data_IF_081677039897
#
_entry.id   IF_081677039897
#
_cell.length_a   1.000
_cell.length_b   1.000
_cell.length_c   1.000
_cell.angle_alpha   90.00
_cell.angle_beta   90.00
_cell.angle_gamma   90.00
#
_symmetry.space_group_name_H-M   'P 1'
#
loop_
_entity.id
_entity.type
_entity.pdbx_description
1 polymer ?
#
# COMPACT_ATOMS: atom_id res chain seq x y z
N UNK A 1 -55.12 81.77 -2.45
CA UNK A 1 -55.51 80.13 -2.53
C UNK A 1 -54.33 80.08 -1.94
N UNK A 2 -54.60 79.69 -0.07
CA UNK A 2 -53.28 79.71 0.89
C UNK A 2 -53.34 78.24 1.20
N UNK A 3 -52.09 77.82 0.90
CA UNK A 3 -52.03 76.21 1.35
C UNK A 3 -51.02 76.61 2.98
N UNK A 4 -51.66 76.36 3.82
CA UNK A 4 -51.10 75.89 5.47
C UNK A 4 -50.16 74.60 5.54
N UNK A 5 -48.69 74.97 6.11
CA UNK A 5 -48.12 74.60 6.36
C UNK A 5 -48.11 73.94 8.01
N UNK A 6 -48.41 72.69 7.82
CA UNK A 6 -48.52 72.27 9.15
C UNK A 6 -46.96 71.36 9.17
N UNK A 7 -46.20 71.99 10.43
CA UNK A 7 -45.19 71.04 10.61
C UNK A 7 -45.31 70.13 11.91
N UNK A 8 -45.07 68.61 11.59
CA UNK A 8 -45.30 67.96 12.14
C UNK A 8 -43.64 67.47 12.83
N UNK A 9 -43.81 67.59 14.38
CA UNK A 9 -42.51 67.23 15.50
C UNK A 9 -42.24 65.74 14.93
N UNK A 10 -41.06 65.58 14.44
CA UNK A 10 -40.85 63.85 14.66
C UNK A 10 -39.81 64.03 16.07
N UNK A 11 -40.58 62.45 16.99
CA UNK A 11 -40.26 62.12 18.13
C UNK A 11 -39.22 61.16 17.43
N UNK A 12 -37.93 61.54 17.69
CA UNK A 12 -36.42 60.67 17.89
C UNK A 12 -36.55 59.55 18.68
N UNK A 13 -37.30 58.38 18.44
CA UNK A 13 -37.21 57.27 19.71
C UNK A 13 -35.57 56.80 19.19
N UNK A 14 -34.92 56.66 19.90
CA UNK A 14 -33.31 56.19 19.59
C UNK A 14 -33.45 54.49 20.37
N UNK A 15 -33.45 53.31 19.29
CA UNK A 15 -33.87 52.07 19.66
C UNK A 15 -32.14 51.50 19.56
N UNK A 16 -31.62 51.20 21.16
CA UNK A 16 -30.62 50.65 21.30
C UNK A 16 -30.26 49.61 20.67
N UNK A 17 -29.70 49.53 19.42
CA UNK A 17 -29.08 48.09 18.93
C UNK A 17 -28.12 47.25 19.80
N UNK A 18 -28.09 46.56 20.60
CA UNK A 18 -27.52 45.53 21.52
C UNK A 18 -26.93 44.51 20.42
N UNK A 19 -25.92 45.12 20.31
CA UNK A 19 -24.85 43.91 19.53
C UNK A 19 -24.34 43.26 20.15
N UNK A 20 -24.91 41.71 20.41
CA UNK A 20 -24.70 40.23 21.17
C UNK A 20 -23.15 39.89 19.92
N UNK A 21 -22.02 40.27 20.29
CA UNK A 21 -20.96 39.52 19.82
C UNK A 21 -20.98 38.06 20.10
N UNK A 22 -21.72 37.18 19.54
CA UNK A 22 -21.65 35.66 19.52
C UNK A 22 -19.84 35.26 18.73
N UNK A 23 -19.31 35.39 20.45
CA UNK A 23 -17.52 34.96 19.94
C UNK A 23 -18.37 33.77 19.38
N UNK A 24 -17.26 33.04 18.50
CA UNK A 24 -17.62 31.55 17.84
C UNK A 24 -16.82 30.78 18.74
N UNK A 25 -17.57 30.27 19.76
CA UNK A 25 -16.59 29.16 20.54
C UNK A 25 -16.46 28.08 19.63
N UNK A 26 -14.86 28.40 19.08
CA UNK A 26 -14.37 27.33 18.37
C UNK A 26 -14.64 26.14 19.23
N UNK A 27 -15.11 25.02 18.93
CA UNK A 27 -15.17 23.69 19.53
C UNK A 27 -14.04 23.34 18.65
N UNK A 28 -12.83 23.37 19.46
CA UNK A 28 -11.36 22.51 19.21
C UNK A 28 -12.05 20.85 19.42
N UNK A 29 -12.23 20.35 18.48
CA UNK A 29 -12.66 19.13 18.45
C UNK A 29 -10.90 18.38 19.35
N UNK A 30 -11.31 17.91 20.16
CA UNK A 30 -10.04 17.45 20.63
C UNK A 30 -10.15 15.95 20.05
N UNK A 31 -9.46 15.62 18.86
CA UNK A 31 -9.43 14.41 18.30
C UNK A 31 -8.27 14.02 19.01
N UNK A 32 -8.58 12.99 20.44
CA UNK A 32 -8.27 12.51 21.12
C UNK A 32 -8.06 11.50 19.87
N UNK A 33 -6.88 11.82 18.95
CA UNK A 33 -6.15 10.87 18.37
C UNK A 33 -5.65 9.71 19.84
N UNK A 34 -6.30 8.97 20.31
CA UNK A 34 -5.32 8.30 21.01
C UNK A 34 -3.73 7.88 20.36
N UNK A 35 -2.91 8.00 20.50
CA UNK A 35 -1.61 7.94 19.67
C UNK A 35 -1.53 6.38 20.40
N UNK A 36 -2.70 5.81 18.93
CA UNK A 36 -2.39 4.00 18.90
C UNK A 36 -0.79 4.01 19.08
N UNK A 37 -0.75 3.38 19.57
CA UNK A 37 1.40 2.82 20.03
C UNK A 37 1.30 2.03 18.92
N UNK A 38 1.96 2.56 18.08
CA UNK A 38 1.72 1.88 16.65
C UNK A 38 2.92 0.89 17.25
N UNK A 39 2.79 -0.47 17.55
CA UNK A 39 3.78 -1.06 17.60
C UNK A 39 4.57 -1.98 16.60
N UNK A 40 5.78 -2.08 16.77
CA UNK A 40 6.68 -2.58 15.60
C UNK A 40 7.41 -1.68 15.31
N UNK A 41 8.60 -1.87 14.68
CA UNK A 41 9.31 -0.92 13.58
C UNK A 41 9.16 -0.86 11.73
N UNK A 42 9.49 0.20 11.56
CA UNK A 42 9.24 0.61 10.60
C UNK A 42 10.18 -0.82 9.61
N UNK A 43 9.24 -1.47 8.37
CA UNK A 43 9.74 -2.52 7.48
C UNK A 43 9.43 -2.07 6.07
N UNK A 44 9.87 -2.61 5.61
CA UNK A 44 8.78 -3.37 4.12
C UNK A 44 8.25 -4.68 3.77
N UNK A 45 7.80 -4.63 3.19
CA UNK A 45 6.83 -6.10 2.72
C UNK A 45 7.07 -6.43 1.22
N UNK A 46 7.62 -7.08 1.06
CA UNK A 46 7.59 -7.44 -0.81
C UNK A 46 7.14 -8.93 -0.55
N UNK A 47 6.12 -8.96 -1.47
CA UNK A 47 5.45 -10.01 -1.84
C UNK A 47 5.91 -10.64 -3.75
N UNK A 48 6.75 -11.93 -3.86
CA UNK A 48 7.00 -11.84 -5.12
C UNK A 48 6.13 -13.38 -6.10
N UNK A 49 5.36 -13.23 -6.79
CA UNK A 49 5.01 -14.01 -7.44
C UNK A 49 5.37 -15.03 -8.72
N UNK A 50 5.57 -16.23 -8.58
CA UNK A 50 6.29 -16.75 -9.27
C UNK A 50 5.60 -18.10 -9.55
N UNK A 51 5.40 -18.12 -11.58
CA UNK A 51 4.76 -18.80 -11.96
C UNK A 51 5.28 -20.44 -12.16
N UNK A 52 4.75 -21.40 -12.58
CA UNK A 52 5.27 -22.45 -12.77
C UNK A 52 5.21 -23.23 -13.85
N UNK A 53 4.11 -22.87 -14.83
CA UNK A 53 3.66 -23.12 -16.17
C UNK A 53 4.91 -22.25 -17.07
N UNK A 54 5.82 -23.54 -18.01
CA UNK A 54 6.57 -22.95 -18.94
C UNK A 54 6.18 -22.24 -19.82
N UNK A 55 6.81 -20.92 -20.97
CA UNK A 55 5.85 -20.68 -21.91
C UNK A 55 6.35 -21.46 -23.01
N UNK A 56 7.33 -22.51 -22.90
CA UNK A 56 7.91 -23.55 -24.19
C UNK A 56 7.10 -24.89 -24.42
N UNK A 57 6.02 -25.25 -23.27
CA UNK A 57 4.97 -26.21 -23.14
C UNK A 57 5.68 -27.20 -22.23
N UNK A 58 6.92 -26.76 -21.47
CA UNK A 58 7.91 -28.04 -20.85
C UNK A 58 6.97 -28.21 -19.50
N UNK A 59 7.39 -29.55 -18.52
CA UNK A 59 7.05 -29.75 -17.32
C UNK A 59 7.31 -28.65 -16.54
N UNK A 60 6.09 -28.51 -15.52
CA UNK A 60 6.08 -27.46 -14.86
C UNK A 60 7.21 -27.66 -13.47
N UNK A 61 7.33 -26.39 -13.46
CA UNK A 61 8.51 -26.10 -12.12
C UNK A 61 7.89 -27.24 -10.82
N UNK A 62 8.98 -27.80 -10.74
CA UNK A 62 8.76 -28.78 -9.34
C UNK A 62 8.83 -28.18 -7.63
N UNK A 63 7.76 -28.39 -7.04
CA UNK A 63 8.11 -28.25 -5.64
C UNK A 63 10.09 -27.87 -5.40
N UNK A 64 10.35 -29.73 -5.90
CA UNK A 64 11.83 -29.85 -5.04
C UNK A 64 12.69 -28.25 -6.00
N UNK A 65 12.11 -28.13 -7.31
CA UNK A 65 13.23 -27.45 -7.92
C UNK A 65 12.75 -25.82 -7.26
N UNK A 66 11.91 -25.47 -7.16
CA UNK A 66 11.44 -24.20 -6.78
C UNK A 66 12.25 -24.02 -5.48
N UNK A 67 12.21 -24.78 -4.37
CA UNK A 67 12.23 -24.91 -2.95
C UNK A 67 13.96 -25.11 -3.52
N UNK A 68 14.55 -25.73 -3.95
CA UNK A 68 16.10 -26.03 -4.24
C UNK A 68 16.23 -24.14 -5.01
N UNK A 69 15.56 -23.70 -5.58
CA UNK A 69 16.11 -22.03 -5.94
C UNK A 69 15.66 -21.00 -4.77
N UNK A 70 15.05 -21.05 -3.72
CA UNK A 70 14.61 -20.49 -2.85
C UNK A 70 16.15 -20.27 -1.97
N UNK A 71 16.65 -22.09 -1.71
CA UNK A 71 17.83 -22.33 -0.11
C UNK A 71 19.20 -21.72 -1.52
N UNK A 72 19.38 -21.78 -2.45
CA UNK A 72 20.20 -21.06 -3.45
C UNK A 72 20.11 -19.84 -3.43
N UNK A 73 19.47 -19.27 -4.00
CA UNK A 73 18.94 -17.55 -4.58
C UNK A 73 18.61 -16.62 -3.51
N UNK A 74 17.68 -17.41 -2.96
CA UNK A 74 16.70 -16.48 -1.59
C UNK A 74 17.78 -15.92 -0.14
N UNK A 75 17.63 -17.75 0.40
CA UNK A 75 17.76 -17.62 1.86
C UNK A 75 19.16 -16.95 1.97
N UNK A 76 20.20 -16.91 0.86
CA UNK A 76 21.28 -16.38 1.37
C UNK A 76 21.36 -14.92 1.51
N UNK A 77 20.85 -14.08 0.54
CA UNK A 77 20.55 -12.74 0.79
C UNK A 77 19.37 -12.26 1.75
N UNK A 78 18.35 -13.16 2.13
CA UNK A 78 17.46 -12.65 3.20
C UNK A 78 17.56 -14.11 4.43
N UNK A 79 18.28 -13.93 5.13
CA UNK A 79 18.85 -14.98 5.90
C UNK A 79 17.79 -14.65 7.40
N UNK A 80 16.89 -13.46 7.53
CA UNK A 80 16.67 -13.37 8.27
C UNK A 80 15.01 -13.98 8.92
N UNK A 81 14.70 -14.48 7.59
CA UNK A 81 13.38 -14.79 7.52
C UNK A 81 12.56 -14.45 6.08
N UNK A 82 12.22 -15.65 5.42
CA UNK A 82 11.14 -15.38 4.45
C UNK A 82 9.90 -16.41 4.80
N UNK A 83 8.57 -15.81 3.68
CA UNK A 83 7.34 -17.07 3.99
C UNK A 83 7.22 -17.30 2.13
N UNK A 84 6.63 -18.30 2.15
CA UNK A 84 6.18 -19.59 0.98
C UNK A 84 4.76 -19.78 1.37
N UNK A 85 3.97 -19.50 0.10
CA UNK A 85 2.57 -20.07 0.14
C UNK A 85 2.56 -20.86 -1.16
N UNK A 86 1.56 -21.37 -1.34
CA UNK A 86 1.34 -21.88 -2.95
C UNK A 86 -0.24 -21.17 -3.09
N UNK A 87 0.20 -20.73 -4.42
CA UNK A 87 -1.15 -20.48 -4.62
C UNK A 87 -1.96 -21.21 -5.93
N UNK A 88 -2.77 -20.76 -6.57
CA UNK A 88 -3.43 -21.11 -7.86
C UNK A 88 -3.45 -20.34 -8.96
N UNK A 89 -2.40 -19.53 -9.79
CA UNK A 89 -2.24 -18.95 -10.74
C UNK A 89 -3.06 -18.85 -11.95
N UNK A 90 -3.77 -17.38 -12.50
CA UNK A 90 -4.29 -17.76 -14.04
C UNK A 90 -3.81 -16.47 -14.05
N UNK A 91 -3.48 -16.51 -15.81
CA UNK A 91 -3.35 -15.32 -16.30
C UNK A 91 -3.50 -15.50 -17.80
N UNK A 92 -3.88 -14.35 -18.71
CA UNK A 92 -3.83 -14.43 -20.11
C UNK A 92 -2.50 -14.33 -20.42
N UNK A 93 -1.94 -15.18 -21.58
CA UNK A 93 -0.80 -14.88 -22.42
C UNK A 93 -1.07 -14.05 -23.67
N UNK A 94 0.13 -13.84 -24.28
CA UNK A 94 -0.06 -13.28 -25.67
C UNK A 94 -0.79 -13.94 -26.52
N UNK A 95 -1.14 -14.39 -26.72
CA UNK A 95 -2.20 -15.76 -27.53
C UNK A 95 -3.67 -15.39 -27.18
N UNK A 96 -3.61 -14.77 -25.96
CA UNK A 96 -5.02 -15.14 -25.35
C UNK A 96 -5.58 -15.58 -24.68
N UNK A 97 -4.98 -16.81 -24.35
CA UNK A 97 -5.06 -17.89 -23.79
C UNK A 97 -5.29 -17.58 -21.88
N UNK A 98 -6.37 -18.37 -21.15
CA UNK A 98 -6.61 -18.32 -19.75
C UNK A 98 -5.57 -19.59 -19.55
N UNK A 99 -3.89 -19.46 -19.06
CA UNK A 99 -2.89 -20.14 -18.33
C UNK A 99 -3.28 -20.55 -17.38
N UNK A 100 -3.71 -21.55 -16.65
CA UNK A 100 -4.17 -22.26 -14.94
C UNK A 100 -2.66 -22.68 -14.85
N UNK A 101 -2.34 -22.60 -13.48
CA UNK A 101 -1.04 -22.97 -12.81
C UNK A 101 -1.13 -23.36 -11.38
N UNK A 102 0.02 -24.03 -11.28
CA UNK A 102 0.14 -23.64 -9.49
C UNK A 102 1.27 -22.09 -9.42
N UNK A 103 1.30 -21.83 -8.60
CA UNK A 103 2.30 -20.34 -7.86
C UNK A 103 2.44 -20.78 -6.84
N UNK A 104 3.64 -19.89 -6.31
CA UNK A 104 4.31 -19.79 -5.13
C UNK A 104 4.11 -18.09 -4.93
N UNK A 105 3.95 -18.08 -3.89
CA UNK A 105 4.53 -16.48 -3.35
C UNK A 105 4.97 -16.19 -2.09
N UNK A 106 6.16 -15.81 -2.24
CA UNK A 106 7.30 -15.53 -1.11
C UNK A 106 7.45 -14.21 -0.96
N UNK A 107 7.25 -14.23 -0.09
CA UNK A 107 6.61 -13.05 1.42
C UNK A 107 8.48 -12.59 2.05
N UNK A 108 8.78 -11.40 1.84
CA UNK A 108 9.89 -11.03 2.42
C UNK A 108 9.85 -9.49 3.49
N UNK A 109 10.60 -9.67 4.53
CA UNK A 109 10.47 -8.51 5.70
C UNK A 109 11.20 -7.92 6.07
N UNK A 110 11.58 -6.77 5.42
CA UNK A 110 13.52 -6.32 6.14
C UNK A 110 12.85 -4.91 6.15
N UNK A 111 14.06 -4.48 7.33
CA UNK A 111 13.95 -3.08 7.64
C UNK A 111 14.00 -2.14 6.46
N UNK A 112 13.07 -0.86 6.54
CA UNK A 112 12.78 0.13 5.46
C UNK A 112 14.44 0.63 4.98
N UNK A 113 15.16 0.64 6.10
CA UNK A 113 16.11 1.41 6.19
C UNK A 113 17.07 1.01 4.96
N UNK A 114 16.83 -0.63 4.70
CA UNK A 114 17.64 -2.00 4.04
C UNK A 114 17.18 -1.83 2.44
N UNK A 115 15.54 -0.83 2.54
CA UNK A 115 14.55 -0.73 1.06
C UNK A 115 15.79 -0.93 -0.10
N UNK A 116 17.06 0.26 -0.59
CA UNK A 116 17.53 0.31 -1.55
C UNK A 116 18.61 -1.31 -1.95
N UNK A 117 19.03 -1.59 -0.96
CA UNK A 117 20.04 -2.66 -0.91
C UNK A 117 19.24 -4.20 -1.45
N UNK A 118 18.04 -4.26 -0.58
CA UNK A 118 17.14 -5.34 -0.38
C UNK A 118 16.25 -5.17 -1.75
N UNK A 119 16.33 -4.21 -2.85
CA UNK A 119 15.52 -3.80 -3.89
C UNK A 119 16.75 -4.22 -5.39
N UNK A 120 17.54 -4.04 -5.10
CA UNK A 120 18.81 -4.83 -6.00
C UNK A 120 18.56 -6.49 -5.91
N UNK A 121 18.94 -7.05 -5.18
CA UNK A 121 18.67 -8.58 -4.48
C UNK A 121 17.71 -8.51 -4.62
N UNK A 122 16.47 -7.94 -4.58
CA UNK A 122 14.83 -8.85 -5.25
C UNK A 122 15.22 -8.60 -6.77
N UNK A 123 15.69 -8.10 -7.62
CA UNK A 123 15.38 -7.40 -9.01
C UNK A 123 16.49 -8.88 -9.82
N UNK A 124 17.67 -9.15 -8.75
CA UNK A 124 18.35 -10.48 -8.91
C UNK A 124 17.89 -11.09 -8.97
N UNK A 125 17.11 -12.00 -7.53
CA UNK A 125 16.40 -12.87 -7.50
C UNK A 125 15.21 -13.51 -8.61
N UNK A 126 14.69 -12.43 -9.27
CA UNK A 126 13.76 -12.43 -10.08
C UNK A 126 13.96 -12.27 -11.57
N UNK A 127 15.19 -11.57 -12.02
CA UNK A 127 16.11 -12.27 -13.28
C UNK A 127 16.60 -13.50 -13.15
N UNK A 128 17.10 -14.17 -12.01
CA UNK A 128 17.54 -15.35 -11.60
C UNK A 128 16.34 -16.95 -12.20
N UNK A 129 15.27 -16.46 -11.58
CA UNK A 129 14.44 -17.25 -11.72
C UNK A 129 13.34 -17.30 -13.21
N UNK A 130 13.05 -16.16 -13.69
CA UNK A 130 13.50 -15.84 -15.00
C UNK A 130 14.08 -16.84 -16.05
N UNK A 131 15.20 -16.48 -15.79
CA UNK A 131 16.62 -17.41 -17.01
C UNK A 131 16.48 -18.77 -16.25
N UNK A 132 16.26 -19.11 -15.23
CA UNK A 132 16.39 -20.89 -14.52
C UNK A 132 15.06 -21.47 -15.31
N UNK A 133 13.72 -20.87 -15.15
CA UNK A 133 13.05 -21.84 -15.51
C UNK A 133 12.36 -21.28 -16.87
N UNK A 134 12.70 -20.31 -17.63
CA UNK A 134 12.24 -19.71 -18.95
C UNK A 134 10.81 -18.85 -18.87
N UNK A 135 10.64 -18.13 -17.34
CA UNK A 135 9.56 -17.61 -17.63
C UNK A 135 9.42 -16.03 -17.83
N UNK A 136 8.12 -15.53 -18.14
CA UNK A 136 8.37 -14.22 -18.58
C UNK A 136 8.60 -13.15 -17.62
N UNK A 137 7.84 -13.38 -16.52
CA UNK A 137 7.83 -12.42 -15.51
C UNK A 137 7.98 -13.14 -14.04
N UNK A 138 8.20 -12.52 -12.81
CA UNK A 138 7.91 -12.92 -11.30
C UNK A 138 7.19 -11.30 -11.05
N UNK A 139 5.96 -11.40 -10.65
CA UNK A 139 5.43 -10.57 -10.15
C UNK A 139 5.84 -9.90 -8.91
N UNK A 140 5.88 -8.39 -8.40
CA UNK A 140 6.31 -8.14 -7.00
C UNK A 140 5.49 -6.71 -6.47
N UNK A 141 5.29 -6.87 -5.42
CA UNK A 141 4.50 -5.92 -4.79
C UNK A 141 5.47 -5.53 -3.72
N UNK A 142 5.09 -4.47 -3.34
CA UNK A 142 5.89 -3.95 -2.34
C UNK A 142 5.05 -3.36 -1.24
N UNK A 143 4.90 -3.07 0.20
CA UNK A 143 4.12 -2.21 0.82
C UNK A 143 4.79 -1.88 2.28
N UNK A 144 4.64 -0.77 2.89
CA UNK A 144 4.97 -0.42 4.07
C UNK A 144 4.19 -1.02 5.57
N UNK A 145 5.09 -1.95 5.76
CA UNK A 145 4.58 -2.66 7.22
C UNK A 145 5.20 -2.32 8.45
N UNK A 146 4.71 -2.32 9.48
CA UNK A 146 5.12 -2.55 11.06
C UNK A 146 5.02 -3.67 11.37
N UNK A 147 6.28 -4.11 11.81
CA UNK A 147 6.80 -5.20 12.45
C UNK A 147 6.97 -5.64 13.64
N UNK A 148 6.83 -6.26 14.21
CA UNK A 148 7.04 -6.66 16.23
C UNK A 148 6.98 -8.31 16.18
N UNK A 149 8.29 -8.19 16.87
CA UNK A 149 8.61 -9.45 16.32
C UNK A 149 9.20 -10.02 17.74
#
# INVERSE_FOLDING_TARGET
MNVHFTRTRAVLTAVGLMLTVAAPTAYASLDTDGASVRRGEPYVETQLFFGTARPDGGPAVTDAQFMAFVDKEVTPDFPDGLTIQTGRGQWRDASGTIEKERSYELILLYPQAQASSSDRKIEEIRRDYEKAFGQESVGRVDDRARVDF
#
